data_IF_531781368584
#
_entry.id   IF_531781368584
#
_cell.length_a   1.000
_cell.length_b   1.000
_cell.length_c   1.000
_cell.angle_alpha   90.00
_cell.angle_beta   90.00
_cell.angle_gamma   90.00
#
_symmetry.space_group_name_H-M   'P 1'
#
loop_
_entity.id
_entity.type
_entity.pdbx_description
1 polymer ?
#
# COMPACT_ATOMS: atom_id res chain seq x y z
N UNK A 1 -3.52 -5.55 10.74
CA UNK A 1 -3.12 -4.17 10.69
C UNK A 1 -1.75 -4.07 9.91
N UNK A 2 -1.45 -3.79 8.70
CA UNK A 2 0.28 -4.04 8.01
C UNK A 2 1.14 -2.95 9.54
N UNK A 3 2.62 -3.68 9.61
CA UNK A 3 3.34 -3.01 9.88
C UNK A 3 4.34 -2.88 8.99
N UNK A 4 5.04 -1.77 9.82
CA UNK A 4 6.07 -1.15 8.73
C UNK A 4 7.21 -1.11 9.56
N UNK A 5 8.79 -1.39 9.24
CA UNK A 5 9.65 -1.17 10.43
C UNK A 5 10.28 -0.34 9.37
N UNK A 6 11.23 0.79 10.67
CA UNK A 6 11.50 2.19 10.57
C UNK A 6 13.07 2.01 10.63
N UNK A 7 13.30 2.41 9.82
CA UNK A 7 14.95 3.05 9.64
C UNK A 7 15.60 4.66 9.60
N UNK A 8 16.19 4.79 10.44
CA UNK A 8 16.24 6.55 9.88
C UNK A 8 18.23 6.71 9.90
N UNK A 9 18.31 8.13 8.98
CA UNK A 9 19.83 8.46 9.04
C UNK A 9 20.15 9.90 8.96
N UNK A 10 21.54 9.73 8.42
CA UNK A 10 21.85 11.27 8.64
C UNK A 10 22.96 10.61 7.32
N UNK A 11 22.66 11.71 6.29
CA UNK A 11 23.71 11.30 4.91
C UNK A 11 23.29 12.75 4.33
N UNK A 12 24.77 12.91 3.58
CA UNK A 12 25.51 14.21 3.32
C UNK A 12 24.57 14.36 1.84
N UNK A 13 24.12 13.57 0.95
CA UNK A 13 23.53 13.76 -0.30
C UNK A 13 22.47 12.69 -0.54
N UNK A 14 21.23 13.07 -1.53
CA UNK A 14 19.69 11.53 -2.37
C UNK A 14 21.06 10.92 -2.42
N UNK A 15 22.29 11.41 -3.54
CA UNK A 15 22.95 10.14 -4.16
C UNK A 15 23.86 9.49 -3.30
N UNK A 16 24.34 10.11 -1.94
CA UNK A 16 24.75 9.12 -0.71
C UNK A 16 24.16 8.05 -0.07
N UNK A 17 22.79 8.66 -0.33
CA UNK A 17 21.56 7.92 0.35
C UNK A 17 21.44 6.55 -0.64
N UNK A 18 20.58 7.19 -1.75
CA UNK A 18 20.41 6.04 -2.98
C UNK A 18 21.93 5.24 -3.05
N UNK A 19 22.91 5.62 -3.02
CA UNK A 19 24.15 4.65 -3.41
C UNK A 19 24.58 3.78 -1.89
N UNK A 20 23.75 3.71 -0.90
CA UNK A 20 23.35 2.87 0.31
C UNK A 20 22.70 1.70 -0.08
N UNK A 21 21.85 2.05 -0.48
CA UNK A 21 20.41 1.04 -0.50
C UNK A 21 20.68 0.58 -2.52
N UNK A 22 21.76 1.02 -3.51
CA UNK A 22 21.83 0.25 -4.71
C UNK A 22 21.98 -1.21 -4.65
N UNK A 23 20.90 -2.29 -4.78
CA UNK A 23 21.37 -3.75 -5.77
C UNK A 23 21.77 -3.59 -6.48
N UNK A 24 21.76 -2.78 -7.69
CA UNK A 24 22.17 -2.94 -9.05
C UNK A 24 23.29 -4.03 -9.34
N UNK A 25 24.41 -4.03 -8.79
CA UNK A 25 25.26 -4.83 -8.73
C UNK A 25 25.15 -6.37 -7.85
N UNK A 26 24.66 -6.23 -6.89
CA UNK A 26 24.24 -7.96 -6.73
C UNK A 26 22.80 -8.55 -7.49
N UNK A 27 21.88 -7.51 -7.99
CA UNK A 27 21.10 -8.36 -8.68
C UNK A 27 21.63 -8.99 -10.53
N UNK A 28 22.38 -7.87 -10.79
CA UNK A 28 23.36 -8.35 -12.20
C UNK A 28 24.11 -9.86 -11.61
N UNK A 29 25.20 -9.94 -10.45
CA UNK A 29 25.46 -10.83 -10.47
C UNK A 29 24.85 -11.97 -9.96
N UNK A 30 23.47 -12.03 -9.14
CA UNK A 30 22.98 -12.97 -9.14
C UNK A 30 22.14 -13.58 -10.24
N UNK A 31 21.87 -12.69 -11.19
CA UNK A 31 21.62 -12.71 -12.46
C UNK A 31 22.50 -14.32 -13.61
N UNK A 32 23.97 -13.70 -13.03
CA UNK A 32 24.61 -13.70 -13.93
C UNK A 32 25.30 -15.48 -13.53
N UNK A 33 25.37 -15.97 -12.18
CA UNK A 33 25.97 -16.37 -11.46
C UNK A 33 25.10 -17.79 -10.72
N UNK A 34 23.81 -17.37 -10.41
CA UNK A 34 22.95 -17.73 -9.31
C UNK A 34 23.45 -18.17 -7.82
N UNK A 35 24.37 -17.47 -7.67
CA UNK A 35 25.35 -17.43 -6.27
C UNK A 35 24.92 -16.06 -5.36
N UNK A 36 25.27 -16.39 -4.33
CA UNK A 36 25.43 -15.01 -3.41
C UNK A 36 26.62 -14.79 -3.26
N UNK A 37 27.20 -13.27 -3.55
CA UNK A 37 27.92 -12.48 -2.97
C UNK A 37 28.66 -11.38 -2.10
N UNK A 38 28.28 -12.13 -1.08
CA UNK A 38 28.40 -10.96 0.31
C UNK A 38 28.96 -9.38 -0.49
N UNK A 39 30.21 -9.36 -1.24
CA UNK A 39 30.71 -8.00 -1.34
C UNK A 39 30.28 -7.26 -2.84
N UNK A 40 29.33 -8.17 -3.25
CA UNK A 40 28.50 -7.27 -4.25
C UNK A 40 26.82 -6.71 -3.84
N UNK A 41 26.24 -7.19 -2.23
CA UNK A 41 25.19 -6.75 -2.13
C UNK A 41 25.73 -5.01 -1.20
N UNK A 42 23.94 -4.51 -1.44
CA UNK A 42 24.44 -3.00 -1.01
C UNK A 42 25.07 -2.81 0.20
N UNK A 43 25.17 -1.84 0.51
CA UNK A 43 26.03 -1.37 1.98
C UNK A 43 24.76 -1.97 3.11
N UNK A 44 23.56 -1.32 2.81
CA UNK A 44 22.31 -1.23 3.90
C UNK A 44 22.25 -2.89 4.19
N UNK A 45 22.57 -4.08 3.27
CA UNK A 45 22.01 -5.83 3.20
C UNK A 45 23.53 -5.71 4.02
N UNK A 46 24.54 -4.98 3.58
CA UNK A 46 26.14 -5.85 4.34
C UNK A 46 25.78 -5.32 5.77
N UNK A 47 25.23 -4.88 6.16
CA UNK A 47 25.08 -3.85 7.49
C UNK A 47 24.39 -4.73 8.50
N UNK A 48 23.02 -5.22 7.66
CA UNK A 48 21.84 -5.55 8.31
C UNK A 48 22.30 -7.14 8.41
N UNK A 49 23.07 -7.84 8.04
CA UNK A 49 23.40 -9.76 6.59
C UNK A 49 22.12 -10.09 6.25
N UNK A 50 21.83 -9.58 5.64
CA UNK A 50 20.98 -9.79 4.92
C UNK A 50 21.41 -9.98 3.40
N UNK A 51 20.77 -10.77 2.65
CA UNK A 51 21.44 -11.31 0.95
C UNK A 51 20.81 -9.85 0.26
N UNK A 52 19.23 -9.53 0.06
CA UNK A 52 18.52 -8.45 -0.39
C UNK A 52 17.51 -7.79 0.32
N UNK A 53 17.26 -7.12 -0.27
CA UNK A 53 15.48 -6.85 0.22
C UNK A 53 14.51 -6.49 -1.36
N UNK A 54 13.26 -6.94 -0.95
CA UNK A 54 12.71 -6.95 -1.96
C UNK A 54 12.06 -5.68 -2.08
N UNK A 55 12.51 -4.10 -3.20
CA UNK A 55 11.97 -2.85 -3.53
C UNK A 55 10.78 -2.78 -3.55
N UNK A 56 9.87 -3.73 -3.68
CA UNK A 56 8.26 -3.23 -3.73
C UNK A 56 7.97 -3.12 -1.95
N UNK A 57 8.57 -3.92 -1.25
CA UNK A 57 8.11 -3.61 -0.16
C UNK A 57 8.86 -2.69 0.46
N UNK A 58 9.97 -1.58 -0.26
CA UNK A 58 10.62 -0.91 -0.03
C UNK A 58 10.01 0.56 -0.02
N UNK A 59 10.39 1.75 0.79
CA UNK A 59 10.25 3.39 0.89
C UNK A 59 10.95 3.68 1.56
N UNK A 60 12.33 4.80 0.47
CA UNK A 60 12.85 5.68 0.59
C UNK A 60 12.64 6.98 0.63
N UNK A 61 12.81 7.58 1.61
CA UNK A 61 12.96 8.99 1.38
C UNK A 61 14.05 10.07 1.89
N UNK A 62 14.11 11.00 1.44
CA UNK A 62 15.33 12.01 1.67
C UNK A 62 14.69 13.49 1.81
N UNK A 63 15.49 14.25 3.00
CA UNK A 63 15.07 15.22 2.31
C UNK A 63 16.28 16.05 3.08
N UNK A 64 16.18 17.62 2.64
CA UNK A 64 17.59 18.48 3.10
C UNK A 64 17.07 19.39 4.45
N UNK A 65 15.41 19.30 4.52
CA UNK A 65 15.32 20.50 5.66
C UNK A 65 15.31 19.40 6.96
N UNK A 66 15.67 18.18 7.26
CA UNK A 66 15.90 17.46 8.22
C UNK A 66 14.43 17.01 8.68
N UNK A 67 14.26 16.05 9.88
CA UNK A 67 13.09 15.39 10.74
C UNK A 67 12.37 15.74 10.33
N UNK A 68 11.82 17.30 11.02
CA UNK A 68 10.83 17.85 10.98
C UNK A 68 9.72 17.57 9.54
N UNK A 69 10.48 17.55 8.40
CA UNK A 69 9.63 17.41 7.24
C UNK A 69 9.79 15.80 6.34
N UNK A 70 10.80 15.06 7.12
CA UNK A 70 11.33 13.43 6.82
C UNK A 70 9.82 13.17 7.58
N UNK A 71 9.08 13.33 8.60
CA UNK A 71 8.19 12.98 9.56
C UNK A 71 6.92 12.76 8.56
N UNK A 72 6.51 13.64 7.60
CA UNK A 72 5.27 14.14 7.34
C UNK A 72 5.33 13.10 5.48
N UNK A 73 6.57 12.34 5.50
CA UNK A 73 6.56 11.29 4.31
C UNK A 73 6.79 10.09 5.18
N UNK A 74 6.33 9.71 6.20
CA UNK A 74 6.71 8.00 7.40
C UNK A 74 4.97 8.18 7.33
N UNK A 75 4.53 7.12 7.25
CA UNK A 75 3.25 6.67 6.98
C UNK A 75 3.06 5.80 8.09
N UNK A 76 2.86 6.14 9.38
CA UNK A 76 2.78 6.04 10.45
C UNK A 76 3.07 7.16 11.89
N UNK A 77 2.43 6.69 12.81
CA UNK A 77 2.06 7.85 14.03
C UNK A 77 2.80 8.73 14.20
N UNK A 78 3.27 9.50 13.97
CA UNK A 78 4.28 11.09 14.22
C UNK A 78 4.93 11.05 15.53
N UNK A 79 4.38 10.71 16.70
CA UNK A 79 4.31 10.92 17.94
C UNK A 79 5.17 10.07 18.51
N UNK A 80 4.72 8.50 17.85
CA UNK A 80 5.46 7.35 18.28
C UNK A 80 6.71 7.14 17.77
N UNK A 81 6.72 7.79 16.49
CA UNK A 81 8.36 7.96 15.54
C UNK A 81 9.50 8.93 16.31
N UNK A 82 8.47 10.77 16.64
CA UNK A 82 9.21 11.14 17.43
C UNK A 82 10.11 10.46 19.31
N UNK A 83 8.85 9.52 19.51
CA UNK A 83 9.67 9.12 20.86
C UNK A 83 10.69 8.21 20.69
N UNK A 84 10.48 7.31 19.57
CA UNK A 84 11.35 6.71 19.03
C UNK A 84 12.60 7.23 18.90
N UNK A 85 12.83 7.92 17.73
CA UNK A 85 13.77 9.12 17.73
C UNK A 85 14.34 9.37 18.98
N UNK A 86 14.15 10.55 19.47
CA UNK A 86 14.42 10.50 21.17
C UNK A 86 14.92 9.37 21.84
N UNK A 87 14.65 8.35 22.51
CA UNK A 87 14.44 7.18 22.76
C UNK A 87 15.78 6.87 22.81
N UNK A 88 16.42 6.84 21.28
CA UNK A 88 17.58 6.10 20.55
C UNK A 88 18.62 7.39 20.26
N UNK A 89 18.10 8.43 21.07
CA UNK A 89 19.23 9.42 20.53
C UNK A 89 19.56 9.96 19.88
N UNK A 90 18.78 10.09 18.61
CA UNK A 90 19.28 10.47 17.21
C UNK A 90 18.39 11.95 17.09
N UNK A 91 19.85 12.46 16.75
CA UNK A 91 19.15 14.04 16.49
C UNK A 91 19.15 14.78 15.50
N UNK A 92 20.23 14.21 14.11
CA UNK A 92 20.28 14.76 13.09
C UNK A 92 19.31 13.32 11.80
N UNK A 93 18.38 13.56 11.54
CA UNK A 93 17.73 12.89 10.43
C UNK A 93 17.46 13.49 9.06
N UNK A 94 17.36 12.79 8.03
CA UNK A 94 17.08 13.37 6.72
C UNK A 94 16.83 12.36 5.66
N UNK A 95 17.12 10.73 6.65
CA UNK A 95 16.71 9.88 5.38
C UNK A 95 15.91 8.91 6.19
N UNK A 96 14.59 8.20 5.56
CA UNK A 96 14.17 6.94 5.86
C UNK A 96 14.15 5.99 5.00
N UNK A 97 14.33 5.00 5.75
CA UNK A 97 13.92 3.53 5.52
C UNK A 97 12.62 2.91 5.35
N UNK A 98 11.82 2.65 4.77
CA UNK A 98 10.15 1.80 5.59
C UNK A 98 9.89 1.08 4.63
N UNK A 99 10.37 -0.48 5.63
CA UNK A 99 10.30 -2.33 4.93
C UNK A 99 8.92 -2.11 5.10
N UNK A 100 8.09 -3.43 4.65
CA UNK A 100 6.57 -3.95 4.68
C UNK A 100 7.31 -4.88 5.77
N UNK A 101 6.63 -5.42 6.71
CA UNK A 101 7.32 -6.40 7.19
C UNK A 101 6.47 -8.33 6.98
N UNK A 102 6.13 -7.84 6.24
CA UNK A 102 5.38 -9.35 5.41
C UNK A 102 6.06 -10.16 4.75
N UNK A 103 7.69 -9.80 4.12
CA UNK A 103 8.29 -10.27 3.54
C UNK A 103 9.76 -9.53 3.71
N UNK A 104 10.82 -10.93 2.98
CA UNK A 104 12.46 -10.10 2.76
C UNK A 104 12.85 -10.32 4.33
N UNK A 105 12.81 -8.79 5.06
CA UNK A 105 14.10 -8.44 6.06
C UNK A 105 12.92 -8.74 7.55
N UNK A 106 13.12 -10.07 7.90
CA UNK A 106 12.93 -10.95 9.37
C UNK A 106 13.03 -9.51 10.37
N UNK A 107 11.85 -8.90 11.57
CA UNK A 107 12.21 -8.29 12.23
C UNK A 107 12.76 -8.85 13.42
N UNK A 108 13.39 -9.84 13.31
CA UNK A 108 14.59 -10.41 14.49
C UNK A 108 15.85 -9.65 13.82
N UNK A 109 16.00 -9.36 12.47
CA UNK A 109 17.23 -8.95 12.31
C UNK A 109 17.06 -7.60 12.04
N UNK A 110 16.10 -6.99 12.01
CA UNK A 110 15.57 -5.41 12.53
C UNK A 110 16.75 -4.84 13.52
N UNK A 111 17.73 -4.38 13.26
CA UNK A 111 18.83 -3.98 14.28
C UNK A 111 19.62 -2.32 13.86
N UNK A 112 20.16 -1.82 14.65
CA UNK A 112 20.73 -0.57 14.25
C UNK A 112 21.99 -0.80 13.35
N UNK A 113 22.21 -0.05 12.43
CA UNK A 113 23.59 -0.54 11.61
C UNK A 113 24.63 0.70 12.06
N UNK A 114 25.51 0.65 10.64
CA UNK A 114 26.49 1.41 11.26
C UNK A 114 26.02 2.79 10.41
N UNK A 115 25.09 2.99 9.56
CA UNK A 115 24.63 4.40 8.79
C UNK A 115 23.30 4.30 9.21
N UNK A 116 22.46 3.58 9.63
CA UNK A 116 21.22 4.07 10.04
C UNK A 116 20.79 3.09 11.42
N UNK A 117 19.82 3.81 12.32
CA UNK A 117 19.38 3.40 13.27
C UNK A 117 18.00 3.01 13.00
N UNK A 118 17.76 1.79 13.69
CA UNK A 118 16.73 1.12 13.63
C UNK A 118 15.40 2.08 14.84
N UNK A 119 14.41 2.40 14.07
CA UNK A 119 13.61 3.22 15.12
C UNK A 119 12.44 2.64 15.60
N UNK A 120 11.78 1.33 14.87
CA UNK A 120 10.99 0.41 15.14
C UNK A 120 10.33 -0.31 14.43
N UNK A 121 9.35 -1.19 14.74
CA UNK A 121 8.01 -1.25 13.94
C UNK A 121 6.93 -1.05 14.10
N UNK A 122 6.14 -0.12 13.50
CA UNK A 122 4.95 0.44 13.61
C UNK A 122 3.88 0.09 12.63
N UNK A 123 2.46 0.51 13.20
CA UNK A 123 1.37 0.18 12.32
C UNK A 123 1.39 0.90 11.26
N UNK A 124 1.12 0.52 10.05
CA UNK A 124 1.47 1.44 9.36
C UNK A 124 -0.22 2.46 9.03
N UNK A 125 0.06 3.54 8.82
CA UNK A 125 -1.37 5.05 8.72
C UNK A 125 -2.09 4.14 7.66
N UNK A 126 -3.02 4.01 7.62
CA UNK A 126 -3.47 3.82 6.30
C UNK A 126 -4.75 4.96 5.64
N UNK A 127 -4.36 5.87 6.44
CA UNK A 127 -4.98 7.66 6.30
C UNK A 127 -3.79 8.32 5.65
N UNK A 128 -2.60 7.63 6.37
CA UNK A 128 -1.95 9.12 5.62
C UNK A 128 -1.44 9.64 4.06
N UNK A 129 -1.51 11.00 4.45
CA UNK A 129 -1.70 11.79 2.99
C UNK A 129 -0.13 12.05 2.34
N UNK A 130 0.74 11.99 2.84
CA UNK A 130 2.25 12.25 2.61
C UNK A 130 2.58 11.83 1.20
N UNK A 131 2.71 13.07 0.38
CA UNK A 131 2.97 12.34 -1.23
C UNK A 131 4.32 11.84 -0.94
N UNK A 132 4.22 10.39 -1.55
CA UNK A 132 5.15 9.29 -1.72
C UNK A 132 5.69 9.26 -2.93
N UNK A 133 4.96 8.91 -3.71
CA UNK A 133 5.03 8.42 -5.13
C UNK A 133 3.99 9.33 -6.16
N UNK A 134 4.24 9.41 -7.37
CA UNK A 134 3.26 9.89 -8.25
C UNK A 134 2.33 8.64 -8.38
N UNK A 135 1.16 9.27 -8.17
CA UNK A 135 -0.10 9.15 -8.62
C UNK A 135 -0.57 8.29 -10.34
N UNK A 136 0.72 9.14 -11.02
CA UNK A 136 0.32 8.84 -12.70
C UNK A 136 0.36 7.29 -12.67
N UNK A 137 -0.65 6.68 -13.01
CA UNK A 137 -0.98 5.57 -13.74
C UNK A 137 -1.71 4.59 -12.83
N UNK A 138 -1.64 4.49 -11.53
CA UNK A 138 -2.73 3.77 -10.50
C UNK A 138 -3.93 4.25 -11.04
N UNK A 139 -4.53 3.28 -11.11
CA UNK A 139 -5.77 2.82 -11.09
C UNK A 139 -6.98 2.21 -9.20
N UNK A 140 -7.43 3.88 -9.31
CA UNK A 140 -8.60 4.18 -8.06
C UNK A 140 -9.88 3.71 -8.42
N UNK A 141 -10.48 2.13 -8.22
CA UNK A 141 -11.49 1.37 -8.27
C UNK A 141 -12.28 2.08 -7.02
N UNK A 142 -13.28 2.70 -7.57
CA UNK A 142 -14.03 3.57 -6.51
C UNK A 142 -15.59 3.22 -6.05
N UNK A 143 -16.38 3.07 -5.09
CA UNK A 143 -17.16 2.61 -4.63
C UNK A 143 -17.93 3.76 -3.52
N UNK A 144 -19.23 4.26 -3.59
CA UNK A 144 -19.95 5.31 -2.85
C UNK A 144 -21.03 4.99 -2.75
N UNK A 145 -21.90 5.40 -1.54
CA UNK A 145 -23.15 5.22 -1.32
C UNK A 145 -23.48 5.43 0.18
N UNK A 146 -24.61 5.33 0.49
CA UNK A 146 -25.32 5.09 1.88
C UNK A 146 -25.20 3.71 2.26
N UNK A 147 -24.59 3.56 3.76
CA UNK A 147 -24.84 2.70 5.18
C UNK A 147 -25.15 2.75 6.19
N UNK A 148 -25.92 2.47 6.64
CA UNK A 148 -26.54 1.94 8.27
C UNK A 148 -25.65 1.17 9.34
N UNK A 149 -24.74 0.39 8.52
CA UNK A 149 -24.03 -0.45 9.33
C UNK A 149 -23.14 0.75 10.09
N UNK A 150 -22.63 -0.19 11.25
CA UNK A 150 -21.31 0.68 12.03
C UNK A 150 -20.05 0.44 11.57
N UNK A 151 -18.81 0.79 11.35
CA UNK A 151 -17.48 0.55 11.27
C UNK A 151 -17.22 -0.64 11.41
N UNK A 152 -17.50 -1.49 12.27
CA UNK A 152 -17.26 -2.86 12.39
C UNK A 152 -17.69 -4.04 11.54
N UNK A 153 -19.03 -3.37 11.54
CA UNK A 153 -20.11 -4.48 10.69
C UNK A 153 -19.53 -4.25 9.15
N UNK A 154 -19.35 -3.02 8.45
CA UNK A 154 -18.65 -2.59 7.19
C UNK A 154 -17.36 -3.58 6.88
N UNK A 155 -16.25 -3.24 7.92
CA UNK A 155 -15.20 -3.69 7.95
C UNK A 155 -15.40 -5.50 7.91
N UNK A 156 -16.45 -6.25 7.97
CA UNK A 156 -16.64 -7.63 8.08
C UNK A 156 -16.09 -8.13 6.60
N UNK A 157 -16.87 -7.06 5.87
CA UNK A 157 -16.87 -7.95 4.02
C UNK A 157 -15.66 -7.52 3.48
N UNK A 158 -14.46 -7.10 3.98
CA UNK A 158 -12.94 -6.85 3.78
C UNK A 158 -12.13 -7.61 5.14
N UNK A 159 -12.69 -8.82 5.67
CA UNK A 159 -12.08 -9.73 6.85
C UNK A 159 -11.79 -10.40 6.26
N UNK A 160 -10.24 -10.99 5.84
CA UNK A 160 -9.45 -11.66 5.54
C UNK A 160 -8.71 -12.75 6.46
N UNK A 161 -8.32 -12.32 7.68
CA UNK A 161 -7.95 -13.21 8.63
C UNK A 161 -7.75 -14.38 8.61
N UNK A 162 -8.76 -14.74 8.56
CA UNK A 162 -8.79 -16.65 8.43
C UNK A 162 -7.98 -17.16 7.67
N UNK A 163 -8.43 -16.50 6.33
CA UNK A 163 -8.07 -17.04 4.62
C UNK A 163 -6.45 -16.87 4.61
N UNK A 164 -6.05 -15.88 5.25
CA UNK A 164 -4.55 -15.05 5.20
C UNK A 164 -3.99 -16.21 6.20
N UNK A 165 -4.20 -16.65 7.14
CA UNK A 165 -4.01 -17.56 8.39
C UNK A 165 -3.69 -19.19 7.82
N UNK A 166 -4.70 -19.36 6.66
CA UNK A 166 -4.38 -20.83 6.00
C UNK A 166 -2.98 -20.86 5.13
N UNK A 167 -2.88 -19.57 4.24
CA UNK A 167 -2.24 -19.23 3.45
C UNK A 167 -0.89 -19.21 3.83
N UNK A 168 -0.88 -18.77 5.48
CA UNK A 168 0.80 -18.72 6.18
C UNK A 168 0.60 -20.10 6.56
N UNK A 169 0.36 -21.14 7.20
CA UNK A 169 0.39 -22.43 7.68
C UNK A 169 0.67 -23.39 6.05
N UNK A 170 0.00 -22.79 5.18
CA UNK A 170 0.44 -23.95 3.93
C UNK A 170 1.57 -23.43 3.34
N UNK A 171 1.73 -21.96 2.81
CA UNK A 171 3.35 -22.00 2.71
C UNK A 171 4.37 -21.75 3.47
N UNK A 172 4.44 -21.66 4.83
CA UNK A 172 5.08 -22.15 6.03
C UNK A 172 5.58 -23.48 5.86
N UNK A 173 4.75 -24.56 4.94
CA UNK A 173 4.59 -26.16 5.63
C UNK A 173 4.08 -26.90 6.66
N UNK A 174 3.33 -26.10 7.58
CA UNK A 174 2.70 -26.10 8.92
C UNK A 174 1.55 -27.58 8.35
N UNK A 175 1.01 -27.09 7.47
CA UNK A 175 0.07 -27.87 7.00
C UNK A 175 0.24 -28.50 5.28
N UNK A 176 -0.14 -29.27 4.56
CA UNK A 176 -0.28 -29.54 3.65
C UNK A 176 -1.75 -29.48 2.95
N UNK A 177 -2.43 -29.27 3.69
CA UNK A 177 -3.83 -28.63 3.34
C UNK A 177 -3.89 -27.38 2.83
N UNK A 178 -4.38 -27.13 1.78
CA UNK A 178 -4.31 -25.94 0.63
C UNK A 178 -5.18 -25.05 1.26
N UNK A 179 -5.02 -23.39 1.30
CA UNK A 179 -6.30 -22.53 2.13
C UNK A 179 -7.85 -22.94 1.19
N UNK A 180 -8.85 -22.65 1.77
CA UNK A 180 -10.38 -22.99 1.49
C UNK A 180 -10.19 -21.76 0.88
N UNK A 181 -10.58 -21.20 -0.51
CA UNK A 181 -11.47 -20.31 -1.69
C UNK A 181 -12.76 -19.85 -0.62
N UNK A 182 -13.37 -20.89 -0.16
CA UNK A 182 -14.48 -20.43 0.85
C UNK A 182 -14.15 -19.43 2.04
N UNK A 183 -12.79 -19.09 2.68
CA UNK A 183 -13.27 -18.37 3.82
C UNK A 183 -12.22 -17.36 3.44
N UNK A 184 -11.68 -17.24 1.84
CA UNK A 184 -12.09 -15.72 1.18
C UNK A 184 -12.86 -14.36 1.79
N UNK A 185 -12.42 -13.34 2.44
CA UNK A 185 -13.49 -12.74 2.90
C UNK A 185 -14.52 -11.85 1.33
N UNK A 186 -15.87 -11.63 1.35
CA UNK A 186 -16.47 -11.24 0.16
C UNK A 186 -15.96 -10.25 -0.45
N UNK A 187 -15.00 -8.96 -0.09
CA UNK A 187 -14.42 -8.44 -1.07
C UNK A 187 -13.78 -8.94 -2.47
N UNK A 188 -13.17 -10.06 -1.30
CA UNK A 188 -12.15 -11.04 -3.05
C UNK A 188 -12.83 -12.35 -3.59
N UNK A 189 -13.71 -12.34 -2.97
CA UNK A 189 -14.85 -12.98 -3.77
C UNK A 189 -15.73 -12.38 -4.84
N UNK A 190 -15.93 -10.81 -4.66
CA UNK A 190 -16.60 -10.44 -5.82
C UNK A 190 -15.54 -9.73 -6.85
N UNK A 191 -14.66 -9.25 -5.94
CA UNK A 191 -13.80 -9.07 -7.30
C UNK A 191 -13.11 -9.87 -7.81
N UNK A 192 -13.12 -11.04 -6.97
CA UNK A 192 -12.50 -12.87 -8.31
C UNK A 192 -10.71 -12.98 -7.54
N UNK A 193 -10.64 -11.88 -6.60
CA UNK A 193 -9.41 -12.18 -6.35
C UNK A 193 -8.95 -13.03 -5.41
N UNK A 194 -7.58 -13.53 -5.00
CA UNK A 194 -7.42 -14.74 -4.52
C UNK A 194 -7.23 -13.92 -2.72
N UNK A 195 -6.54 -12.85 -2.51
CA UNK A 195 -6.98 -12.23 -1.58
C UNK A 195 -6.19 -10.57 -1.86
N UNK A 196 -6.53 -9.56 -0.84
CA UNK A 196 -6.36 -8.13 -1.51
C UNK A 196 -5.09 -7.90 -0.47
N UNK A 197 -4.36 -6.33 -1.04
CA UNK A 197 -3.42 -5.97 -0.54
C UNK A 197 -4.15 -4.71 1.07
N UNK A 198 -4.47 -4.51 1.56
CA UNK A 198 -4.75 -3.61 2.92
C UNK A 198 -4.23 -2.23 3.02
N UNK A 199 -2.99 -2.45 2.43
CA UNK A 199 -2.34 -0.68 1.89
C UNK A 199 -2.53 -0.13 0.70
N UNK A 200 -3.79 -1.14 -0.40
CA UNK A 200 -4.26 -0.38 -1.08
C UNK A 200 -5.59 -0.63 -1.21
N UNK A 201 -5.99 -0.53 -0.17
CA UNK A 201 -7.79 -0.11 0.23
C UNK A 201 -7.95 1.20 1.01
N UNK A 202 -8.23 1.77 1.27
CA UNK A 202 -8.96 3.26 1.85
C UNK A 202 -10.42 3.27 1.94
N UNK A 203 -10.91 3.15 3.22
CA UNK A 203 -12.39 3.50 3.44
C UNK A 203 -12.60 4.58 4.14
N UNK A 204 -13.81 5.22 3.98
CA UNK A 204 -13.98 6.41 4.56
C UNK A 204 -15.72 6.36 5.03
N UNK A 205 -16.37 5.70 6.21
CA UNK A 205 -17.34 5.96 6.72
C UNK A 205 -17.75 7.09 7.80
N UNK A 206 -18.70 7.63 7.70
CA UNK A 206 -19.63 8.44 8.98
C UNK A 206 -20.29 7.75 9.15
N UNK A 207 -20.60 7.30 10.24
CA UNK A 207 -21.88 6.25 11.02
C UNK A 207 -22.85 7.44 11.47
N UNK A 208 -22.52 8.88 11.54
CA UNK A 208 -23.68 9.96 12.06
C UNK A 208 -24.30 10.43 11.29
N UNK A 209 -23.28 11.13 10.04
CA UNK A 209 -23.51 12.10 9.55
C UNK A 209 -23.65 11.46 7.79
N UNK A 210 -24.47 12.33 6.72
CA UNK A 210 -24.79 12.53 5.33
C UNK A 210 -22.91 13.07 4.92
N UNK A 211 -22.10 13.10 4.23
CA UNK A 211 -20.76 13.38 3.71
C UNK A 211 -21.28 14.27 2.38
N UNK A 212 -20.77 15.64 2.57
CA UNK A 212 -20.22 16.00 0.80
C UNK A 212 -19.84 14.99 0.14
N UNK A 213 -19.88 14.12 -1.11
CA UNK A 213 -19.48 13.28 -1.90
C UNK A 213 -18.11 13.72 -2.32
N UNK A 214 -17.87 14.68 -2.76
CA UNK A 214 -16.62 15.15 -2.98
C UNK A 214 -15.24 15.48 -1.83
N UNK A 215 -15.93 15.62 -0.69
CA UNK A 215 -15.08 15.29 0.55
C UNK A 215 -14.66 13.85 0.48
N UNK A 216 -15.82 13.27 0.54
CA UNK A 216 -15.63 11.68 0.90
C UNK A 216 -14.92 10.91 -0.56
N UNK A 217 -14.88 10.80 -1.44
CA UNK A 217 -13.99 10.67 -2.43
C UNK A 217 -12.76 11.16 -2.36
N UNK A 218 -12.74 12.55 -1.89
CA UNK A 218 -11.12 13.42 -2.11
C UNK A 218 -10.42 12.08 -0.69
N UNK A 219 -11.27 12.24 0.40
CA UNK A 219 -10.48 11.06 1.34
C UNK A 219 -10.17 9.83 1.03
N UNK A 220 -10.77 8.94 0.10
CA UNK A 220 -10.45 7.80 -0.55
C UNK A 220 -9.73 7.59 -1.49
N UNK A 221 -9.57 8.77 -2.47
CA UNK A 221 -8.47 8.92 -3.54
C UNK A 221 -7.21 9.22 -3.18
N UNK A 222 -7.29 10.71 -2.62
CA UNK A 222 -6.12 11.34 -2.14
C UNK A 222 -6.06 12.33 -3.23
N UNK A 223 -6.54 12.98 -4.09
CA UNK A 223 -6.71 13.58 -4.69
C UNK A 223 -7.16 14.93 -4.96
N UNK A 224 -6.94 16.40 -5.17
CA UNK A 224 -7.46 17.64 -4.96
C UNK A 224 -7.57 17.89 -5.78
N UNK A 225 -7.73 17.05 -7.30
CA UNK A 225 -8.72 17.38 -8.45
C UNK A 225 -10.60 17.18 -8.67
N UNK A 226 -10.55 18.20 -7.41
CA UNK A 226 -12.60 18.91 -7.54
C UNK A 226 -13.24 18.27 -8.34
N UNK A 227 -12.98 19.24 -9.20
CA UNK A 227 -13.69 19.57 -10.63
C UNK A 227 -13.61 18.13 -11.69
N UNK A 228 -12.37 17.47 -11.47
CA UNK A 228 -13.11 16.22 -12.00
C UNK A 228 -13.71 15.20 -11.60
N UNK A 229 -13.70 14.88 -9.89
CA UNK A 229 -14.24 14.07 -8.91
C UNK A 229 -15.96 15.10 -9.38
N UNK A 230 -16.43 16.15 -9.33
CA UNK A 230 -17.41 16.68 -9.77
C UNK A 230 -18.22 16.09 -10.98
N UNK A 231 -17.27 16.50 -12.36
CA UNK A 231 -18.11 15.62 -13.35
C UNK A 231 -18.37 14.47 -13.45
N UNK A 232 -17.57 13.38 -12.81
CA UNK A 232 -18.07 12.02 -12.63
C UNK A 232 -18.93 11.78 -11.94
N UNK A 233 -19.34 12.57 -10.89
CA UNK A 233 -20.72 12.35 -9.81
C UNK A 233 -21.95 13.22 -10.48
N UNK A 234 -21.68 14.28 -11.46
CA UNK A 234 -22.58 14.54 -12.10
C UNK A 234 -23.31 13.58 -13.29
N UNK A 235 -22.01 12.75 -13.97
CA UNK A 235 -22.04 12.14 -14.51
C UNK A 235 -22.88 10.73 -14.70
N UNK A 236 -22.22 11.02 -13.66
CA UNK A 236 -23.27 8.97 -12.80
C UNK A 236 -24.75 9.78 -12.14
N UNK A 237 -24.97 10.60 -12.02
CA UNK A 237 -26.14 11.14 -11.56
C UNK A 237 -26.51 10.44 -9.93
N UNK A 238 -24.85 11.00 -9.02
CA UNK A 238 -24.81 10.70 -7.64
C UNK A 238 -25.19 11.88 -7.27
N UNK A 239 -26.01 12.06 -6.26
CA UNK A 239 -26.45 13.18 -5.27
C UNK A 239 -25.23 13.75 -4.07
N UNK A 240 -24.94 15.05 -4.56
CA UNK A 240 -23.30 15.08 -3.44
C UNK A 240 -23.78 14.60 -1.59
N UNK A 241 -24.72 15.02 -1.28
CA UNK A 241 -25.61 14.80 -0.18
C UNK A 241 -26.37 13.42 0.05
N UNK A 242 -26.20 12.57 -0.61
CA UNK A 242 -26.61 11.51 0.32
C UNK A 242 -25.94 10.61 0.73
N UNK A 243 -24.82 10.03 0.69
CA UNK A 243 -23.77 9.54 0.84
C UNK A 243 -22.92 9.69 2.43
N UNK A 244 -22.62 8.43 3.11
CA UNK A 244 -21.97 8.64 4.39
C UNK A 244 -20.95 7.55 4.00
N UNK A 245 -20.49 6.90 3.01
CA UNK A 245 -19.36 6.25 3.20
C UNK A 245 -18.89 5.76 1.66
N UNK A 246 -17.36 5.89 1.14
CA UNK A 246 -17.09 5.09 0.27
C UNK A 246 -15.92 4.24 0.60
N UNK A 247 -15.06 3.81 -0.40
CA UNK A 247 -13.89 3.09 -0.29
C UNK A 247 -13.10 3.03 -2.02
N UNK A 248 -12.21 2.46 -2.05
CA UNK A 248 -11.29 2.92 -2.62
C UNK A 248 -9.96 1.65 -2.57
N UNK A 249 -10.14 0.69 -4.18
CA UNK A 249 -9.04 0.02 -4.03
C UNK A 249 -8.01 0.25 -5.20
N UNK A 250 -6.91 -0.15 -5.13
CA UNK A 250 -5.92 0.33 -6.11
C UNK A 250 -5.39 -1.03 -6.08
N UNK A 251 -5.78 -2.09 -7.20
CA UNK A 251 -5.12 -2.94 -7.92
C UNK A 251 -4.00 -3.23 -8.43
N UNK A 252 -2.95 -2.11 -9.01
CA UNK A 252 -2.15 -1.98 -9.23
C UNK A 252 -0.82 -1.21 -8.88
N UNK A 253 -1.48 -0.88 -7.67
CA UNK A 253 -0.70 -0.05 -5.83
C UNK A 253 1.33 -0.34 -6.16
N UNK A 254 1.86 -2.13 -6.64
CA UNK A 254 3.16 -2.58 -7.09
C UNK A 254 3.79 -1.70 -7.83
N UNK A 255 2.68 -0.74 -9.10
CA UNK A 255 3.47 -1.32 -10.12
C UNK A 255 4.48 -2.14 -10.96
N UNK A 256 4.37 -3.52 -10.38
CA UNK A 256 4.69 -4.34 -10.48
C UNK A 256 3.79 -5.65 -11.15
N UNK A 257 3.75 -6.01 -12.85
CA UNK A 257 3.00 -6.55 -13.61
C UNK A 257 2.85 -7.96 -13.42
N UNK A 258 3.73 -8.51 -12.21
CA UNK A 258 3.59 -9.71 -11.70
C UNK A 258 2.77 -9.73 -10.01
N UNK A 259 2.99 -9.02 -9.48
CA UNK A 259 2.91 -8.52 -7.90
C UNK A 259 1.26 -7.64 -7.95
N UNK A 260 0.69 -6.97 -9.27
CA UNK A 260 -0.04 -5.93 -9.64
C UNK A 260 -1.77 -6.94 -9.62
N UNK A 261 -2.56 -6.86 -8.93
CA UNK A 261 -3.85 -7.21 -9.09
C UNK A 261 -4.25 -7.33 -10.34
N UNK A 262 -4.24 -8.36 -11.58
CA UNK A 262 -4.85 -8.39 -12.66
C UNK A 262 -6.38 -8.25 -12.76
N UNK A 263 -6.75 -7.03 -12.49
CA UNK A 263 -8.32 -6.72 -12.71
C UNK A 263 -8.15 -5.96 -13.74
N UNK A 264 -8.84 -6.68 -14.78
CA UNK A 264 -8.49 -5.49 -16.14
C UNK A 264 -10.17 -4.98 -16.14
N UNK A 265 -10.34 -3.45 -15.91
CA UNK A 265 -11.59 -2.99 -16.43
C UNK A 265 -11.73 -2.13 -17.68
N UNK A 266 -11.93 -2.78 -18.84
CA UNK A 266 -12.15 -2.63 -19.96
C UNK A 266 -12.62 -0.91 -20.09
N UNK A 267 -12.33 -0.19 -20.53
CA UNK A 267 -13.12 1.22 -20.92
C UNK A 267 -14.03 0.75 -22.50
N UNK A 268 -14.56 1.52 -22.57
CA UNK A 268 -15.34 1.08 -24.08
C UNK A 268 -14.89 1.50 -25.11
N UNK A 269 -13.48 2.11 -25.34
CA UNK A 269 -12.57 1.74 -26.18
C UNK A 269 -11.83 1.10 -26.81
N UNK A 270 -11.94 -0.16 -25.00
CA UNK A 270 -11.22 -1.38 -25.22
C UNK A 270 -11.96 -2.41 -25.82
N UNK A 271 -13.30 -2.41 -25.41
CA UNK A 271 -14.53 -3.56 -26.43
C UNK A 271 -13.83 -4.02 -27.58
N UNK A 272 -13.32 -4.76 -27.80
CA UNK A 272 -12.86 -5.55 -29.17
C UNK A 272 -11.27 -6.10 -28.65
N UNK A 273 -10.57 -5.40 -28.16
CA UNK A 273 -9.07 -6.10 -28.28
C UNK A 273 -9.15 -7.18 -27.26
N UNK A 274 -8.35 -8.60 -27.51
CA UNK A 274 -8.21 -9.71 -26.95
C UNK A 274 -7.48 -9.60 -26.09
N UNK A 275 -7.87 -9.10 -25.07
CA UNK A 275 -7.25 -9.89 -23.48
C UNK A 275 -8.77 -10.36 -22.78
N UNK A 276 -8.45 -11.31 -22.67
CA UNK A 276 -9.33 -12.20 -21.80
C UNK A 276 -9.54 -11.50 -20.33
N UNK A 277 -10.05 -10.20 -19.80
CA UNK A 277 -10.50 -9.83 -18.42
C UNK A 277 -11.08 -10.52 -17.72
N UNK A 278 -10.26 -10.68 -16.67
CA UNK A 278 -11.08 -11.37 -15.30
C UNK A 278 -12.08 -10.61 -15.00
N UNK A 279 -12.33 -9.50 -15.03
CA UNK A 279 -13.58 -8.77 -14.86
C UNK A 279 -13.59 -7.61 -15.74
N UNK A 280 -15.00 -7.40 -15.99
CA UNK A 280 -15.22 -6.14 -17.11
C UNK A 280 -16.00 -4.99 -16.32
N UNK A 281 -15.85 -3.94 -16.68
CA UNK A 281 -16.32 -2.77 -15.85
C UNK A 281 -18.01 -3.00 -15.67
N UNK A 282 -18.85 -3.68 -16.63
CA UNK A 282 -20.05 -4.10 -16.47
C UNK A 282 -20.81 -5.24 -15.61
N UNK A 283 -19.29 -6.10 -15.00
CA UNK A 283 -19.35 -7.25 -14.18
C UNK A 283 -19.13 -6.36 -12.93
N UNK A 284 -18.68 -5.18 -12.59
CA UNK A 284 -18.23 -4.28 -11.12
C UNK A 284 -19.58 -3.81 -10.68
N UNK A 285 -20.58 -4.89 -9.70
CA UNK A 285 -21.47 -4.59 -8.83
C UNK A 285 -21.40 -3.79 -7.98
N UNK A 286 -22.41 -3.30 -7.07
CA UNK A 286 -22.77 -2.66 -5.96
C UNK A 286 -21.94 -3.65 -4.69
N UNK A 287 -21.10 -3.21 -4.12
CA UNK A 287 -20.38 -4.06 -3.21
C UNK A 287 -20.77 -3.70 -1.67
N UNK A 288 -20.86 -4.84 -1.03
CA UNK A 288 -21.00 -3.90 0.79
C UNK A 288 -22.03 -2.67 0.47
N UNK A 289 -22.91 -2.97 -0.19
CA UNK A 289 -24.39 -1.90 -0.29
C UNK A 289 -24.01 -1.01 -0.98
N UNK A 290 -22.67 -0.32 -1.24
CA UNK A 290 -22.31 0.64 -2.18
C UNK A 290 -22.32 0.68 -3.66
N UNK A 291 -22.47 1.22 -4.70
CA UNK A 291 -22.31 1.64 -5.85
C UNK A 291 -21.21 1.61 -6.58
N UNK A 292 -20.69 0.86 -7.77
CA UNK A 292 -19.66 1.73 -8.25
C UNK A 292 -19.54 2.52 -8.92
N UNK A 293 -18.80 3.24 -8.54
CA UNK A 293 -19.05 4.54 -9.25
C UNK A 293 -17.55 5.05 -10.66
N UNK A 294 -16.70 4.62 -9.99
CA UNK A 294 -15.58 4.55 -11.44
C UNK A 294 -14.10 4.28 -11.22
N UNK A 295 -13.49 3.70 -12.42
CA UNK A 295 -11.93 3.64 -12.11
C UNK A 295 -10.98 5.19 -12.16
N UNK A 296 -10.65 6.09 -11.29
CA UNK A 296 -10.12 6.72 -11.22
C UNK A 296 -8.69 6.28 -11.77
N UNK A 297 -8.11 7.26 -12.61
CA UNK A 297 -6.35 7.13 -13.21
C UNK A 297 -5.51 8.40 -13.27
N UNK A 298 -5.01 8.87 -13.01
CA UNK A 298 -4.15 9.99 -12.84
C UNK A 298 -2.85 10.30 -14.14
N UNK A 299 -2.60 10.83 -15.37
CA UNK A 299 -1.75 10.80 -15.80
C UNK A 299 -0.30 11.28 -14.93
#
# INVERSE_FOLDING_TARGET
>A
MSKIMIWVGQFDSEADFEKYMDQSAFRQWWKEYDEDNEEMRCQFCKELGVMDYDEDFLVMKYVQAGFPELLNLIPADTQKIIQAAAGNGIENINAAIMYNCREGISPKKAENTVSVSFLGTFDFDLNFTGTTASTAGLKYMTWIGHTDKSETEFMEYFNQEQYLKEIEAYESGQTKKRPNPEHRCQFCKDLGIKFYYPEFLRIKIDETNIMNSVELLQSVIKDDKVGFIERVLDRENINNNSNNCAFCYVPNGFRDKKKDQKIFILTESMKGHIVPPRKYVEDIGSYNGLSYLATFMWE
#
